data_IF_388570682277
#
_entry.id   IF_388570682277
#
_cell.length_a   1.000
_cell.length_b   1.000
_cell.length_c   1.000
_cell.angle_alpha   90.00
_cell.angle_beta   90.00
_cell.angle_gamma   90.00
#
_symmetry.space_group_name_H-M   'P 1'
#
loop_
_entity.id
_entity.type
_entity.pdbx_description
1 polymer ?
#
# COMPACT_ATOMS: atom_id res chain seq x y z
N UNK A 1 17.91 17.77 -14.76
CA UNK A 1 17.83 19.09 -14.99
C UNK A 1 17.14 18.98 -16.13
N UNK A 2 17.91 18.92 -16.99
CA UNK A 2 16.76 19.17 -18.69
C UNK A 2 15.31 18.20 -18.55
N UNK A 3 15.23 17.30 -18.12
CA UNK A 3 13.53 16.83 -17.82
C UNK A 3 12.72 17.44 -17.34
N UNK A 4 13.14 18.27 -16.30
CA UNK A 4 12.09 18.97 -15.81
C UNK A 4 12.11 20.24 -16.07
N UNK A 5 13.12 21.08 -17.51
CA UNK A 5 12.46 22.18 -18.03
C UNK A 5 11.79 21.79 -19.20
N UNK A 6 11.79 20.51 -19.78
CA UNK A 6 10.75 19.55 -21.00
C UNK A 6 9.45 19.76 -20.26
N UNK A 7 9.21 18.77 -19.18
CA UNK A 7 8.23 18.88 -18.45
C UNK A 7 7.23 20.41 -18.22
N UNK A 8 8.08 21.11 -17.77
CA UNK A 8 7.56 22.73 -17.64
C UNK A 8 7.47 23.14 -18.74
N UNK A 9 8.00 23.02 -19.81
CA UNK A 9 7.40 23.15 -21.37
C UNK A 9 6.48 22.74 -22.31
N UNK A 10 6.21 21.05 -21.84
CA UNK A 10 5.51 20.43 -22.49
C UNK A 10 4.03 19.87 -21.72
N UNK A 11 4.21 19.79 -20.27
CA UNK A 11 2.83 19.58 -19.88
C UNK A 11 2.15 20.83 -18.89
N UNK A 12 3.18 22.10 -18.86
CA UNK A 12 2.93 23.28 -18.07
C UNK A 12 2.94 23.05 -16.24
N UNK A 13 3.52 21.69 -16.52
CA UNK A 13 3.98 21.15 -14.51
C UNK A 13 5.01 20.61 -14.86
N UNK A 14 6.14 20.87 -13.72
CA UNK A 14 7.39 20.42 -13.57
C UNK A 14 7.23 18.80 -13.14
N UNK A 15 6.19 18.68 -12.56
CA UNK A 15 5.55 16.95 -11.65
C UNK A 15 4.54 16.58 -12.66
N UNK A 16 4.21 16.97 -13.71
CA UNK A 16 3.11 16.30 -14.45
C UNK A 16 2.23 16.38 -13.74
N UNK A 17 1.82 17.01 -12.73
CA UNK A 17 1.13 16.85 -11.84
C UNK A 17 0.60 18.30 -11.32
N UNK A 18 -0.35 18.64 -11.07
CA UNK A 18 -1.45 19.94 -10.60
C UNK A 18 -1.16 19.48 -9.00
N UNK A 19 -0.63 20.69 -8.11
CA UNK A 19 -0.43 20.82 -6.98
C UNK A 19 -1.55 21.32 -6.33
N UNK A 20 -2.81 20.17 -5.55
CA UNK A 20 -4.04 20.38 -5.22
C UNK A 20 -3.75 19.96 -4.13
N UNK A 21 -4.98 20.64 -3.09
CA UNK A 21 -4.86 20.23 -1.93
C UNK A 21 -5.68 19.36 -2.06
N UNK A 22 -5.76 18.29 -1.40
CA UNK A 22 -6.74 17.02 -0.93
C UNK A 22 -6.88 16.67 0.69
N UNK A 23 -8.13 16.68 1.26
CA UNK A 23 -8.07 16.43 2.40
C UNK A 23 -8.07 14.91 2.34
N UNK A 24 -7.11 14.63 3.62
CA UNK A 24 -7.06 12.93 3.71
C UNK A 24 -8.19 11.80 3.80
N UNK A 25 -8.55 11.36 3.29
CA UNK A 25 -9.76 10.35 3.96
C UNK A 25 -9.47 9.58 5.41
N UNK A 26 -10.60 10.23 5.90
CA UNK A 26 -10.41 9.10 7.29
C UNK A 26 -9.98 7.91 7.58
N UNK A 27 -10.95 6.69 6.52
CA UNK A 27 -10.30 5.59 6.12
C UNK A 27 -8.73 5.51 6.25
N UNK A 28 -8.18 6.35 5.42
CA UNK A 28 -6.84 5.98 5.18
C UNK A 28 -5.81 6.21 6.46
N UNK A 29 -6.63 7.14 7.11
CA UNK A 29 -5.71 7.96 8.65
C UNK A 29 -6.04 6.97 9.47
N UNK A 30 -7.32 6.11 9.80
CA UNK A 30 -7.13 4.74 10.34
C UNK A 30 -6.17 3.95 9.76
N UNK A 31 -6.25 3.30 9.01
CA UNK A 31 -5.32 2.51 8.15
C UNK A 31 -3.84 2.62 8.28
N UNK A 32 -3.22 3.81 8.10
CA UNK A 32 -2.06 3.71 8.89
C UNK A 32 -2.43 3.42 10.41
N UNK A 33 -2.77 4.68 10.89
CA UNK A 33 -2.84 4.35 12.63
C UNK A 33 -2.78 2.64 13.12
N UNK A 34 -3.93 2.06 12.29
CA UNK A 34 -3.88 0.56 12.26
C UNK A 34 -2.36 -0.09 11.86
N UNK A 35 -2.15 0.21 11.54
CA UNK A 35 -0.85 -0.36 10.85
C UNK A 35 0.09 -0.25 11.79
N UNK A 36 0.28 1.09 12.44
CA UNK A 36 1.52 2.07 13.03
C UNK A 36 1.26 1.15 14.16
N UNK A 37 -0.05 1.15 14.83
CA UNK A 37 -0.51 -0.21 16.01
C UNK A 37 -0.48 -1.74 16.12
N UNK A 38 -0.17 -2.10 15.06
CA UNK A 38 0.51 -3.22 14.82
C UNK A 38 1.38 -3.50 15.00
N UNK A 39 2.50 -2.54 14.80
CA UNK A 39 4.04 -2.36 15.29
C UNK A 39 4.38 -3.23 16.80
N UNK A 40 3.68 -2.27 17.38
CA UNK A 40 3.41 -2.18 18.86
C UNK A 40 2.69 -3.37 19.61
N UNK A 41 2.19 -3.68 19.04
CA UNK A 41 0.61 -4.75 20.09
C UNK A 41 0.69 -5.23 18.40
N UNK A 42 0.97 -6.54 18.52
CA UNK A 42 0.78 -8.26 17.78
C UNK A 42 -0.88 -7.76 17.33
N UNK A 43 -1.01 -8.71 16.14
CA UNK A 43 -2.49 -8.79 16.12
C UNK A 43 -3.45 -10.32 16.41
N UNK A 44 -2.85 -11.36 17.07
CA UNK A 44 -3.37 -12.00 17.23
C UNK A 44 -3.47 -12.05 19.43
N UNK A 45 -2.90 -11.26 20.01
CA UNK A 45 -3.38 -10.99 21.05
C UNK A 45 -4.75 -10.72 21.44
N UNK A 46 -5.55 -11.64 21.75
CA UNK A 46 -6.79 -11.53 22.21
C UNK A 46 -7.41 -9.99 23.25
N UNK A 47 -7.08 -8.41 22.43
CA UNK A 47 -6.91 -7.59 22.93
C UNK A 47 -7.98 -6.92 21.99
N UNK A 48 -8.98 -6.27 22.67
CA UNK A 48 -10.03 -5.32 22.19
C UNK A 48 -8.89 -4.31 21.45
N UNK A 49 -9.61 -3.82 19.58
CA UNK A 49 -9.06 -3.01 19.16
C UNK A 49 -8.68 -1.68 20.04
N UNK A 50 -9.55 -1.31 21.13
CA UNK A 50 -9.01 0.05 21.29
C UNK A 50 -8.14 -0.02 22.17
N UNK A 51 -8.06 -1.16 23.24
CA UNK A 51 -6.82 -1.22 24.27
C UNK A 51 -5.22 -1.96 23.42
N UNK A 52 -5.91 -2.25 22.16
CA UNK A 52 -4.47 -2.54 21.09
C UNK A 52 -3.87 -0.63 21.08
N UNK A 53 -4.76 -0.15 20.51
CA UNK A 53 -4.51 1.38 19.79
C UNK A 53 -3.57 1.89 21.16
N UNK A 54 -4.61 2.26 22.50
CA UNK A 54 -3.82 2.65 23.61
C UNK A 54 -2.24 2.04 24.35
N UNK A 55 -1.97 0.57 24.22
CA UNK A 55 -1.25 -0.20 24.69
C UNK A 55 -0.14 0.71 23.84
N UNK A 56 0.09 0.55 21.96
CA UNK A 56 0.76 1.07 21.28
C UNK A 56 1.47 2.32 21.47
N UNK A 57 -0.08 3.37 22.03
CA UNK A 57 0.57 4.88 21.74
C UNK A 57 1.05 4.80 23.22
N UNK A 58 0.58 4.06 24.46
CA UNK A 58 1.44 4.40 25.45
C UNK A 58 2.67 3.98 25.12
N UNK A 59 3.18 2.55 25.02
CA UNK A 59 4.40 2.16 24.44
C UNK A 59 5.43 3.12 23.48
N UNK A 60 4.83 4.10 22.79
CA UNK A 60 4.92 4.86 21.91
C UNK A 60 5.85 6.21 22.30
N UNK A 61 4.77 6.52 23.18
CA UNK A 61 4.79 8.08 23.77
C UNK A 61 5.79 8.08 25.20
N UNK A 62 6.08 6.63 26.12
CA UNK A 62 6.21 6.37 27.04
C UNK A 62 8.12 6.28 26.54
N UNK A 63 8.53 5.76 25.08
CA UNK A 63 9.86 5.58 25.08
C UNK A 63 10.58 6.77 24.03
N UNK A 64 9.40 7.46 23.65
CA UNK A 64 9.94 8.56 22.62
C UNK A 64 10.11 10.15 24.08
N UNK A 65 9.13 9.65 25.27
CA UNK A 65 9.22 10.62 26.36
C UNK A 65 10.07 10.48 27.45
N UNK A 66 10.69 8.87 27.37
CA UNK A 66 12.28 8.70 27.94
C UNK A 66 13.32 8.91 27.08
N UNK A 67 13.13 8.91 26.06
CA UNK A 67 14.54 9.44 25.44
C UNK A 67 14.60 11.29 25.55
N UNK A 68 13.45 12.05 25.38
CA UNK A 68 13.60 13.34 25.67
C UNK A 68 13.88 13.96 26.87
N UNK A 69 13.62 12.97 27.86
CA UNK A 69 13.71 13.16 29.40
C UNK A 69 15.60 13.19 29.41
N UNK A 70 15.70 12.17 28.85
CA UNK A 70 17.45 11.81 29.44
C UNK A 70 18.14 13.23 28.63
N UNK A 71 17.99 13.22 27.46
CA UNK A 71 18.44 14.57 26.34
C UNK A 71 18.01 15.75 27.40
N UNK A 72 17.43 15.88 27.92
CA UNK A 72 17.02 17.34 28.91
C UNK A 72 17.62 17.62 30.32
N UNK A 73 17.39 15.77 30.98
CA UNK A 73 18.44 15.52 32.04
C UNK A 73 20.21 15.97 32.24
N UNK A 74 20.38 15.66 31.15
CA UNK A 74 21.91 15.81 30.61
C UNK A 74 22.72 16.88 29.52
N UNK A 75 21.48 17.31 29.14
CA UNK A 75 21.85 19.03 28.94
C UNK A 75 21.46 19.94 29.86
N UNK A 76 20.67 19.88 30.93
CA UNK A 76 20.96 20.47 32.49
C UNK A 76 22.12 20.26 32.88
N UNK A 77 22.86 19.14 32.97
CA UNK A 77 23.50 18.92 33.56
C UNK A 77 25.24 19.32 33.08
N UNK A 78 25.50 19.42 31.88
CA UNK A 78 26.46 19.38 31.33
C UNK A 78 26.89 21.55 31.07
N UNK A 79 25.13 22.14 30.50
CA UNK A 79 25.90 23.05 30.52
C UNK A 79 25.53 23.57 28.81
N UNK A 80 26.41 22.60 28.10
CA UNK A 80 26.16 22.29 26.46
C UNK A 80 25.40 21.41 25.95
N UNK A 81 24.93 21.44 24.87
CA UNK A 81 24.08 20.53 24.33
C UNK A 81 24.93 20.07 23.36
N UNK A 82 25.77 19.16 24.16
CA UNK A 82 27.13 18.48 22.96
C UNK A 82 26.11 17.59 21.96
N UNK A 83 25.76 16.77 21.39
CA UNK A 83 25.28 15.84 20.59
C UNK A 83 26.45 14.78 21.07
N UNK A 84 26.18 13.81 22.10
CA UNK A 84 26.63 12.77 22.00
C UNK A 84 26.34 11.75 21.30
N UNK A 85 28.00 11.04 21.04
CA UNK A 85 27.84 10.56 19.91
C UNK A 85 27.20 8.84 20.33
N UNK A 86 27.13 8.75 21.22
CA UNK A 86 26.46 7.14 21.81
C UNK A 86 24.45 7.86 21.61
N UNK A 87 24.72 8.63 21.17
CA UNK A 87 23.06 9.17 20.65
C UNK A 87 22.82 9.50 19.44
N UNK A 88 23.54 9.57 18.66
CA UNK A 88 23.55 9.92 17.09
C UNK A 88 22.75 8.47 16.43
N UNK A 89 22.44 7.65 16.97
CA UNK A 89 21.98 6.53 16.10
C UNK A 89 20.29 6.81 16.26
N UNK A 90 19.74 7.26 17.80
CA UNK A 90 18.41 7.73 17.99
C UNK A 90 18.04 9.15 17.38
N UNK A 91 18.57 10.02 17.29
CA UNK A 91 18.58 11.37 16.65
C UNK A 91 18.47 10.92 15.23
N UNK A 92 19.27 10.02 14.24
CA UNK A 92 18.99 9.62 13.08
C UNK A 92 18.32 9.59 12.47
N UNK A 93 17.65 8.09 13.56
CA UNK A 93 16.12 7.52 13.56
C UNK A 93 14.96 8.16 13.51
N UNK A 94 14.80 9.10 14.72
CA UNK A 94 13.82 10.32 14.73
C UNK A 94 14.18 10.48 13.69
N UNK A 95 15.28 11.72 13.34
CA UNK A 95 14.49 12.71 12.29
C UNK A 95 14.57 11.69 10.83
N UNK A 96 14.83 10.69 10.54
CA UNK A 96 14.23 9.80 9.45
C UNK A 96 12.84 9.48 9.82
N UNK A 97 11.90 8.76 10.79
CA UNK A 97 10.67 8.75 11.26
C UNK A 97 9.83 10.44 10.67
N UNK A 98 10.51 11.11 11.33
CA UNK A 98 9.79 12.27 11.09
C UNK A 98 9.72 12.79 9.60
N UNK A 99 10.77 12.77 8.88
CA UNK A 99 11.02 13.40 7.70
C UNK A 99 10.15 12.44 6.64
N UNK A 100 10.28 11.17 6.58
CA UNK A 100 9.65 10.36 5.95
C UNK A 100 8.38 10.40 6.20
N UNK A 101 7.72 10.83 7.48
CA UNK A 101 5.90 10.38 8.09
C UNK A 101 5.73 12.35 7.15
N UNK A 102 6.68 13.17 7.40
CA UNK A 102 6.07 14.97 6.67
C UNK A 102 6.13 14.32 4.89
N UNK A 103 7.28 13.96 4.68
CA UNK A 103 7.32 13.75 3.59
C UNK A 103 5.57 13.09 2.51
N UNK A 104 5.44 11.85 3.41
CA UNK A 104 4.20 11.38 3.10
C UNK A 104 2.70 12.08 2.98
N UNK A 105 2.91 12.64 4.29
CA UNK A 105 1.93 13.68 4.40
C UNK A 105 1.84 15.09 3.26
N UNK A 106 2.99 15.11 3.44
CA UNK A 106 3.04 16.20 1.92
C UNK A 106 2.75 15.37 0.38
N UNK A 107 3.05 14.63 0.32
CA UNK A 107 2.55 13.83 -0.75
C UNK A 107 0.97 13.72 -0.74
N UNK A 108 0.54 12.87 0.09
CA UNK A 108 -0.83 12.68 0.20
C UNK A 108 -1.33 13.83 0.50
N UNK A 109 -1.51 15.07 1.36
CA UNK A 109 -1.81 15.90 0.72
C UNK A 109 -2.32 17.47 -1.02
N UNK A 110 -0.80 17.31 -1.39
CA UNK A 110 -0.55 18.13 -2.49
C UNK A 110 -0.33 17.37 -3.53
N UNK A 111 0.35 16.08 -3.57
CA UNK A 111 0.61 15.32 -4.79
C UNK A 111 -0.34 14.01 -5.07
N UNK A 112 -1.11 13.73 -4.92
CA UNK A 112 -1.44 12.30 -5.02
C UNK A 112 -2.68 12.09 -4.27
N UNK A 113 -3.56 12.77 -5.06
CA UNK A 113 -5.11 12.40 -4.61
C UNK A 113 -5.18 10.43 -4.79
N UNK A 114 -5.03 9.85 -5.59
CA UNK A 114 -4.85 8.33 -6.02
C UNK A 114 -4.35 7.71 -4.96
N UNK A 115 -3.21 7.95 -4.39
CA UNK A 115 -2.15 7.11 -3.22
C UNK A 115 -3.69 7.17 -2.00
N UNK A 116 -3.83 8.61 -2.05
CA UNK A 116 -5.25 8.82 -0.58
C UNK A 116 -6.34 7.48 -0.87
N UNK A 117 -6.31 7.07 -2.11
CA UNK A 117 -7.81 6.23 -2.41
C UNK A 117 -7.43 4.76 -2.00
N UNK A 118 -6.35 4.12 -2.33
CA UNK A 118 -5.26 3.14 -1.80
C UNK A 118 -3.59 2.77 -1.77
N UNK A 119 -3.06 3.88 -0.99
CA UNK A 119 -1.90 3.22 -0.34
C UNK A 119 -1.54 2.49 0.15
N UNK A 120 -0.92 1.58 0.30
CA UNK A 120 -0.85 0.16 0.75
C UNK A 120 0.20 0.90 1.97
N UNK A 121 0.16 -0.06 3.03
CA UNK A 121 0.89 -0.12 4.39
C UNK A 121 2.61 0.00 4.06
N UNK A 122 2.81 -0.38 2.97
CA UNK A 122 4.26 -0.99 2.44
C UNK A 122 5.49 0.41 2.57
N UNK A 123 4.30 1.55 2.43
CA UNK A 123 5.38 3.18 2.38
C UNK A 123 5.90 3.18 3.41
N UNK A 124 5.10 2.76 4.65
CA UNK A 124 5.68 2.86 5.95
C UNK A 124 6.61 2.04 6.32
N UNK A 125 6.76 0.67 5.60
CA UNK A 125 8.00 -0.38 5.97
C UNK A 125 9.24 0.26 6.45
N UNK A 126 9.93 1.45 5.82
CA UNK A 126 10.90 1.91 5.98
C UNK A 126 11.19 2.97 7.24
N UNK A 127 9.90 3.69 7.94
CA UNK A 127 9.76 4.10 8.99
C UNK A 127 10.14 3.11 10.30
N UNK A 128 8.73 1.89 9.68
CA UNK A 128 9.09 0.43 10.69
C UNK A 128 10.85 0.17 10.99
N UNK A 129 11.32 -0.17 10.29
CA UNK A 129 12.70 -0.49 10.06
C UNK A 129 13.56 0.77 11.43
N UNK A 130 13.46 1.91 11.03
CA UNK A 130 13.77 2.68 11.78
C UNK A 130 13.14 3.03 13.21
N UNK A 131 12.40 2.52 13.32
CA UNK A 131 11.18 2.85 14.48
C UNK A 131 11.48 1.68 15.36
N UNK A 132 11.83 0.48 14.92
CA UNK A 132 12.97 -0.82 15.11
C UNK A 132 13.62 -0.57 15.90
N UNK A 133 14.76 -0.09 15.64
CA UNK A 133 16.32 0.52 15.89
C UNK A 133 15.95 1.51 16.66
N UNK A 134 15.39 2.54 16.87
CA UNK A 134 14.84 3.40 17.71
C UNK A 134 14.42 3.04 19.17
N UNK A 135 13.66 2.04 18.74
CA UNK A 135 13.05 0.95 20.09
C UNK A 135 14.32 -0.01 20.52
N UNK A 136 15.12 -0.58 19.97
CA UNK A 136 15.80 -1.35 20.56
C UNK A 136 16.83 -0.62 20.79
N UNK A 137 17.31 0.34 21.04
CA UNK A 137 18.62 1.20 21.13
C UNK A 137 17.97 2.18 22.41
N UNK A 138 16.61 2.47 22.26
CA UNK A 138 16.86 3.20 23.60
C UNK A 138 16.20 2.63 24.87
N UNK A 139 15.41 0.83 24.73
CA UNK A 139 15.12 -0.12 25.53
C UNK A 139 16.98 -0.68 25.84
N UNK A 140 17.20 -0.82 25.28
CA UNK A 140 19.12 -0.80 25.70
C UNK A 140 19.47 -0.08 26.69
N UNK A 141 19.61 1.23 26.10
CA UNK A 141 19.47 2.21 27.47
C UNK A 141 18.62 2.77 28.56
N UNK A 142 17.54 2.22 28.08
CA UNK A 142 16.71 1.78 29.77
C UNK A 142 17.07 0.96 30.27
N UNK A 143 17.48 -0.36 29.63
CA UNK A 143 17.41 -1.42 30.65
C UNK A 143 19.32 -1.30 31.25
N UNK A 144 19.67 -0.47 30.75
CA UNK A 144 21.46 0.17 31.31
C UNK A 144 21.45 1.18 32.07
N UNK A 145 20.30 2.30 32.03
CA UNK A 145 20.35 3.29 33.24
C UNK A 145 19.51 2.88 34.38
N UNK A 146 18.67 1.98 34.41
CA UNK A 146 17.47 1.79 34.89
C UNK A 146 18.30 0.52 35.93
N UNK A 147 18.46 1.21 37.75
CA UNK A 147 18.97 0.63 39.09
C UNK A 147 17.91 -0.06 39.58
N UNK A 148 16.54 -0.35 38.78
CA UNK A 148 15.87 -1.16 39.46
C UNK A 148 16.42 -2.69 39.43
N UNK A 149 15.73 -3.46 40.88
CA UNK A 149 16.85 -4.31 41.28
C UNK A 149 16.19 -5.74 39.97
N UNK A 150 17.26 -6.29 39.77
CA UNK A 150 17.49 -7.31 39.03
C UNK A 150 16.23 -8.25 38.36
N UNK A 151 14.68 -8.10 39.35
CA UNK A 151 13.62 -8.62 38.48
C UNK A 151 13.20 -7.63 37.65
N UNK A 152 13.02 -6.36 37.62
CA UNK A 152 12.20 -5.88 36.68
C UNK A 152 13.09 -5.43 35.24
N UNK A 153 14.15 -6.09 35.65
CA UNK A 153 15.09 -6.03 34.05
C UNK A 153 14.93 -7.14 33.46
N UNK A 154 14.17 -8.38 34.50
CA UNK A 154 13.82 -9.40 34.00
C UNK A 154 12.99 -9.47 33.03
N UNK A 155 11.91 -8.74 33.50
CA UNK A 155 10.29 -8.34 32.97
C UNK A 155 10.24 -7.92 31.75
N UNK A 156 11.38 -6.43 31.78
CA UNK A 156 11.20 -6.01 30.65
C UNK A 156 11.95 -6.80 29.36
N UNK A 157 13.11 -7.64 29.81
CA UNK A 157 13.33 -8.39 28.69
C UNK A 157 12.72 -9.48 28.41
N UNK A 158 12.05 -10.29 29.50
CA UNK A 158 11.14 -11.20 28.83
C UNK A 158 9.56 -10.70 27.60
N UNK A 159 9.28 -9.38 28.27
CA UNK A 159 8.47 -8.70 27.88
C UNK A 159 8.96 -8.57 26.06
N UNK A 160 9.98 -7.79 25.96
CA UNK A 160 10.77 -7.30 25.14
C UNK A 160 10.54 -8.77 24.18
N UNK A 161 11.37 -9.78 24.56
CA UNK A 161 11.41 -11.24 23.82
C UNK A 161 9.81 -11.67 23.13
N UNK A 162 9.08 -11.84 24.06
CA UNK A 162 7.57 -11.87 23.77
C UNK A 162 6.77 -11.51 22.83
N UNK A 163 7.18 -9.46 22.73
CA UNK A 163 6.90 -8.98 21.40
C UNK A 163 7.95 -9.35 20.57
N UNK A 164 8.96 -9.50 20.49
CA UNK A 164 9.67 -9.69 19.18
C UNK A 164 9.32 -11.02 18.65
N UNK A 165 9.50 -12.67 19.61
CA UNK A 165 9.14 -13.71 18.92
C UNK A 165 7.77 -14.00 18.72
N UNK A 166 6.85 -13.39 18.76
CA UNK A 166 5.41 -13.43 18.74
C UNK A 166 5.41 -12.41 17.02
N UNK A 167 6.09 -11.03 17.01
CA UNK A 167 6.40 -11.04 15.65
C UNK A 167 6.64 -11.89 14.57
N UNK A 168 7.53 -12.48 14.81
CA UNK A 168 7.83 -13.89 14.15
C UNK A 168 7.52 -14.34 13.53
N UNK A 169 6.21 -15.04 14.01
CA UNK A 169 5.61 -16.46 13.75
C UNK A 169 4.65 -15.45 12.63
N UNK A 170 3.94 -14.59 12.66
CA UNK A 170 3.01 -13.99 11.25
C UNK A 170 3.95 -14.18 9.96
N UNK A 171 5.36 -13.42 10.07
CA UNK A 171 6.62 -13.45 9.31
C UNK A 171 6.76 -14.78 8.97
N UNK A 172 6.67 -15.49 9.55
CA UNK A 172 7.24 -16.97 9.16
C UNK A 172 6.46 -17.70 8.78
N UNK A 173 4.95 -17.28 8.63
CA UNK A 173 3.87 -18.01 7.75
C UNK A 173 3.76 -17.03 6.43
N UNK A 174 3.98 -15.96 6.20
CA UNK A 174 4.12 -14.90 5.30
C UNK A 174 5.37 -15.30 4.27
N UNK A 175 6.65 -16.18 4.78
CA UNK A 175 7.88 -16.26 3.99
C UNK A 175 7.32 -17.76 3.59
N UNK A 176 6.95 -18.57 4.42
CA UNK A 176 6.74 -20.38 4.38
C UNK A 176 5.78 -20.18 2.43
N UNK A 177 4.43 -19.18 2.73
CA UNK A 177 4.04 -19.17 0.93
C UNK A 177 4.15 -18.18 0.62
N UNK A 178 5.17 -17.65 0.60
CA UNK A 178 5.74 -15.46 0.04
C UNK A 178 5.13 -16.43 -1.63
N UNK A 179 5.39 -17.74 -2.42
CA UNK A 179 4.99 -17.30 -3.56
C UNK A 179 3.38 -17.30 -3.56
N UNK A 180 2.41 -17.35 -2.84
CA UNK A 180 1.09 -16.84 -3.22
C UNK A 180 1.03 -15.70 -3.01
N UNK A 181 1.73 -14.84 -1.98
CA UNK A 181 1.56 -13.04 -1.77
C UNK A 181 2.30 -12.15 -2.67
N UNK A 182 3.24 -12.71 -3.78
CA UNK A 182 4.16 -11.84 -4.68
C UNK A 182 3.16 -11.55 -5.86
N UNK A 183 2.10 -10.52 -5.80
CA UNK A 183 2.13 -9.69 -7.02
C UNK A 183 1.26 -10.92 -8.02
N UNK A 184 1.72 -10.54 -9.08
CA UNK A 184 0.80 -11.41 -10.78
C UNK A 184 0.93 -12.93 -10.64
N UNK A 185 2.72 -13.40 -9.31
CA UNK A 185 3.10 -14.53 -9.79
C UNK A 185 1.87 -15.68 -8.35
N UNK A 186 1.79 -14.75 -7.78
CA UNK A 186 0.87 -15.06 -6.76
C UNK A 186 -0.11 -15.21 -7.06
N UNK A 187 -0.93 -14.50 -8.28
CA UNK A 187 -2.34 -14.75 -8.81
C UNK A 187 -2.41 -15.94 -9.74
N UNK A 188 -1.61 -15.74 -10.37
CA UNK A 188 -1.72 -17.08 -11.56
C UNK A 188 -1.36 -18.57 -10.50
N UNK A 189 -0.68 -18.76 -9.33
CA UNK A 189 -1.13 -19.69 -8.10
C UNK A 189 -2.03 -19.69 -7.79
N UNK A 190 -2.37 -19.05 -7.40
CA UNK A 190 -4.48 -18.96 -6.75
C UNK A 190 -5.41 -19.46 -7.30
N UNK A 191 -5.20 -18.80 -8.81
CA UNK A 191 -6.31 -18.66 -9.99
C UNK A 191 -5.78 -19.41 -11.32
N UNK A 192 -5.31 -20.91 -11.35
CA UNK A 192 -4.96 -21.78 -12.39
C UNK A 192 -5.72 -21.86 -13.34
N UNK A 193 -7.54 -21.54 -13.08
CA UNK A 193 -8.56 -21.79 -14.24
C UNK A 193 -8.61 -20.47 -14.74
N UNK A 194 -8.32 -19.48 -13.79
CA UNK A 194 -8.60 -17.86 -14.77
C UNK A 194 -7.18 -17.54 -15.73
N UNK A 195 -5.85 -18.10 -15.39
CA UNK A 195 -4.54 -18.21 -16.15
C UNK A 195 -4.83 -19.12 -17.42
N UNK A 196 -5.42 -20.38 -16.88
CA UNK A 196 -5.47 -21.19 -18.65
C UNK A 196 -6.40 -20.66 -19.45
N UNK A 197 -8.07 -19.89 -18.64
CA UNK A 197 -8.97 -19.42 -19.66
C UNK A 197 -8.19 -18.12 -20.26
N UNK A 198 -7.53 -17.65 -20.00
CA UNK A 198 -6.63 -15.92 -20.31
C UNK A 198 -5.53 -16.58 -21.45
N UNK A 199 -5.14 -17.77 -21.53
CA UNK A 199 -3.98 -18.27 -22.26
C UNK A 199 -4.87 -18.85 -23.03
N UNK A 200 -6.39 -19.30 -22.88
CA UNK A 200 -7.19 -20.61 -24.20
C UNK A 200 -8.00 -19.40 -24.81
N UNK A 201 -7.69 -18.28 -24.90
CA UNK A 201 -8.10 -17.18 -26.04
C UNK A 201 -7.42 -17.35 -27.40
N UNK A 202 -8.20 -17.53 -28.28
CA UNK A 202 -7.29 -17.31 -29.20
C UNK A 202 -6.28 -15.89 -29.76
N UNK A 203 -5.01 -16.10 -30.37
CA UNK A 203 -4.00 -15.45 -30.22
C UNK A 203 -4.48 -14.27 -31.30
N UNK A 204 -5.32 -13.96 -32.24
CA UNK A 204 -5.82 -13.48 -33.51
C UNK A 204 -6.74 -12.24 -32.74
N UNK A 205 -7.55 -12.63 -31.40
CA UNK A 205 -8.53 -12.30 -30.87
C UNK A 205 -8.08 -11.07 -29.74
N UNK A 206 -8.49 -9.54 -29.89
CA UNK A 206 -7.94 -8.59 -29.23
C UNK A 206 -8.77 -8.92 -27.48
N UNK A 207 -7.87 -8.59 -26.88
CA UNK A 207 -8.32 -8.88 -25.21
C UNK A 207 -8.73 -7.27 -24.91
N UNK A 208 -9.55 -6.89 -23.92
CA UNK A 208 -9.34 -5.63 -23.02
C UNK A 208 -9.89 -6.45 -21.69
N UNK A 209 -9.27 -5.16 -20.67
CA UNK A 209 -9.09 -5.65 -19.32
C UNK A 209 -8.50 -4.78 -18.21
N UNK A 210 -9.21 -4.76 -17.81
CA UNK A 210 -8.99 -3.79 -15.99
C UNK A 210 -7.74 -3.44 -16.06
N UNK A 211 -6.71 -5.15 -15.88
CA UNK A 211 -5.10 -5.19 -15.76
C UNK A 211 -4.44 -5.60 -16.92
N UNK A 212 -4.18 -4.95 -18.12
CA UNK A 212 -3.63 -5.35 -19.17
C UNK A 212 -2.86 -5.98 -18.76
N UNK A 213 -1.77 -5.78 -17.87
CA UNK A 213 -0.32 -6.07 -17.54
C UNK A 213 -0.52 -7.50 -16.64
N UNK A 214 -1.75 -7.73 -15.86
CA UNK A 214 -1.88 -9.53 -15.29
C UNK A 214 -2.33 -9.94 -16.87
N UNK A 215 -2.81 -9.57 -17.71
CA UNK A 215 -3.17 -10.22 -18.94
C UNK A 215 -1.57 -11.06 -19.36
N UNK A 216 -1.19 -9.68 -19.84
CA UNK A 216 0.18 -10.13 -19.98
C UNK A 216 1.29 -10.90 -19.63
N UNK A 217 1.44 -10.85 -18.26
CA UNK A 217 1.88 -11.69 -17.07
C UNK A 217 1.37 -13.20 -17.33
N UNK A 218 0.15 -13.38 -17.65
CA UNK A 218 -0.75 -14.36 -17.57
C UNK A 218 -0.25 -15.54 -18.82
N UNK A 219 -0.62 -14.30 -20.10
CA UNK A 219 -0.94 -15.19 -21.48
C UNK A 219 0.57 -14.47 -21.95
N UNK A 220 1.48 -13.65 -21.80
CA UNK A 220 2.41 -13.28 -22.95
C UNK A 220 1.89 -12.70 -23.79
N UNK A 221 0.82 -11.99 -23.76
CA UNK A 221 0.24 -11.42 -25.08
C UNK A 221 -0.34 -9.67 -24.48
N UNK A 222 -0.45 -8.51 -25.39
CA UNK A 222 -0.46 -7.77 -24.98
C UNK A 222 -2.35 -7.67 -24.79
N UNK A 223 -2.62 -6.76 -23.77
CA UNK A 223 -3.98 -6.81 -23.81
C UNK A 223 -4.32 -4.61 -23.58
N UNK A 224 -5.64 -4.68 -23.98
CA UNK A 224 -5.78 -3.12 -24.29
C UNK A 224 -6.60 -2.98 -22.74
N UNK A 225 -6.28 -0.89 -22.31
CA UNK A 225 -6.90 -1.10 -21.12
C UNK A 225 -8.43 -0.69 -21.20
N UNK A 226 -9.40 -1.04 -20.03
CA UNK A 226 -10.85 -0.95 -20.37
C UNK A 226 -10.70 0.54 -20.06
N UNK A 227 -12.52 1.29 -20.58
CA UNK A 227 -12.25 2.49 -20.64
C UNK A 227 -12.26 3.29 -19.33
N UNK A 228 -12.05 4.25 -19.15
CA UNK A 228 -11.72 4.99 -17.37
C UNK A 228 -12.72 5.70 -17.61
N UNK A 229 -13.73 5.73 -16.40
CA UNK A 229 -14.78 7.30 -16.45
C UNK A 229 -14.10 7.95 -15.79
N UNK A 230 -13.69 7.57 -14.55
CA UNK A 230 -13.14 8.75 -13.18
C UNK A 230 -11.84 8.63 -13.26
N UNK A 231 -10.73 9.57 -13.33
CA UNK A 231 -9.20 9.66 -12.70
C UNK A 231 -9.18 9.95 -11.53
N UNK A 232 -8.72 8.44 -10.97
CA UNK A 232 -8.45 8.68 -9.58
C UNK A 232 -7.31 9.73 -9.10
N UNK A 233 -6.71 10.43 -10.48
CA UNK A 233 -5.30 11.09 -9.52
C UNK A 233 -6.11 12.61 -9.69
N UNK A 234 -6.89 13.12 -10.65
CA UNK A 234 -7.50 14.56 -10.96
C UNK A 234 -8.84 14.49 -10.31
N UNK A 235 -9.18 13.41 -9.35
CA UNK A 235 -10.37 13.37 -9.09
C UNK A 235 -11.88 13.68 -9.52
N UNK A 236 -12.01 13.68 -11.15
CA UNK A 236 -12.72 14.26 -12.07
C UNK A 236 -12.91 12.89 -13.17
N UNK A 237 -14.16 13.02 -13.77
CA UNK A 237 -14.81 12.47 -15.12
C UNK A 237 -13.60 12.42 -15.89
N UNK A 238 -13.31 11.51 -17.14
CA UNK A 238 -12.44 11.62 -17.77
C UNK A 238 -13.10 12.55 -19.51
N UNK A 239 -12.56 13.41 -20.03
CA UNK A 239 -13.10 14.37 -20.92
C UNK A 239 -12.96 12.94 -22.32
N UNK A 240 -12.16 12.08 -22.28
CA UNK A 240 -11.52 11.18 -23.58
C UNK A 240 -12.69 9.65 -22.69
N UNK A 241 -13.28 9.75 -22.30
CA UNK A 241 -14.05 8.26 -22.12
C UNK A 241 -14.75 7.65 -23.09
N UNK A 242 -15.50 8.91 -23.90
CA UNK A 242 -16.75 8.05 -24.78
C UNK A 242 -15.28 7.57 -25.97
N UNK A 243 -14.14 8.89 -26.01
CA UNK A 243 -13.92 8.00 -27.40
C UNK A 243 -12.81 6.71 -27.12
N UNK A 244 -12.67 6.26 -25.89
CA UNK A 244 -12.28 5.06 -25.26
C UNK A 244 -13.32 3.81 -25.61
N UNK A 245 -14.92 4.20 -24.60
CA UNK A 245 -16.30 3.60 -25.15
C UNK A 245 -15.76 2.99 -26.71
N UNK A 246 -15.90 4.12 -27.50
CA UNK A 246 -16.18 3.41 -28.94
C UNK A 246 -14.98 2.95 -29.30
N UNK A 247 -13.33 2.88 -29.20
CA UNK A 247 -12.54 1.81 -29.53
C UNK A 247 -12.57 0.72 -29.14
N UNK A 248 -13.15 0.97 -27.84
CA UNK A 248 -12.98 -0.50 -27.28
C UNK A 248 -14.30 -1.42 -27.57
N UNK A 249 -15.75 -0.62 -27.97
CA UNK A 249 -16.81 -1.35 -28.62
C UNK A 249 -15.84 -2.00 -29.84
N UNK A 250 -15.36 -1.36 -30.76
CA UNK A 250 -14.53 -1.82 -32.09
C UNK A 250 -13.97 -2.72 -31.98
N UNK A 251 -13.36 -2.95 -31.03
CA UNK A 251 -12.58 -4.21 -30.36
C UNK A 251 -13.31 -5.41 -30.28
N UNK A 252 -14.48 -5.12 -29.32
CA UNK A 252 -15.48 -6.55 -29.27
C UNK A 252 -16.17 -6.51 -30.39
N UNK A 253 -16.93 -5.65 -31.00
CA UNK A 253 -17.08 -5.85 -32.26
C UNK A 253 -16.73 -6.76 -33.23
N UNK A 254 -15.38 -6.99 -33.74
CA UNK A 254 -14.42 -7.92 -34.25
C UNK A 254 -14.17 -9.04 -33.28
N UNK A 255 -15.33 -9.46 -32.07
CA UNK A 255 -14.77 -10.89 -32.03
C UNK A 255 -14.39 -10.48 -30.34
N UNK A 256 -13.38 -9.26 -30.09
CA UNK A 256 -12.71 -9.26 -28.69
C UNK A 256 -13.17 -9.84 -27.60
N UNK A 257 -12.21 -10.07 -26.49
CA UNK A 257 -13.01 -10.33 -25.35
C UNK A 257 -12.20 -9.49 -23.74
N UNK A 258 -13.73 -9.02 -23.55
CA UNK A 258 -13.33 -8.41 -22.38
C UNK A 258 -13.10 -9.37 -21.09
N UNK A 259 -11.80 -9.40 -20.41
CA UNK A 259 -11.44 -10.01 -18.81
C UNK A 259 -11.77 -9.05 -18.11
N UNK A 260 -12.45 -9.29 -16.84
CA UNK A 260 -12.34 -8.56 -16.07
C UNK A 260 -11.45 -9.53 -14.30
N UNK A 261 -10.78 -8.77 -13.97
CA UNK A 261 -10.07 -9.60 -13.06
C UNK A 261 -10.73 -8.49 -11.56
N UNK A 262 -10.85 -9.82 -11.18
CA UNK A 262 -11.85 -9.53 -9.28
C UNK A 262 -13.26 -8.80 -9.92
N UNK A 263 -14.13 -8.60 -8.98
CA UNK A 263 -15.60 -8.77 -9.11
C UNK A 263 -15.73 -7.40 -9.50
N UNK A 264 -16.81 -6.93 -10.30
CA UNK A 264 -16.70 -5.56 -10.41
C UNK A 264 -17.32 -4.66 -9.63
N UNK A 265 -17.08 -3.69 -9.40
CA UNK A 265 -17.37 -2.73 -8.53
C UNK A 265 -18.33 -1.95 -9.13
N UNK A 266 -19.10 -1.02 -8.47
CA UNK A 266 -20.39 -0.48 -8.44
C UNK A 266 -19.67 0.35 -9.83
N UNK A 267 -18.71 1.12 -10.27
CA UNK A 267 -18.62 1.80 -11.04
C UNK A 267 -17.79 0.79 -12.33
N UNK A 268 -17.58 0.09 -12.27
CA UNK A 268 -17.27 -1.14 -13.45
C UNK A 268 -18.88 -1.60 -13.56
N UNK A 269 -19.48 -2.23 -13.02
CA UNK A 269 -20.96 -2.07 -13.36
C UNK A 269 -21.61 -1.42 -14.42
N UNK A 270 -21.48 0.03 -14.49
CA UNK A 270 -21.63 1.05 -15.45
C UNK A 270 -20.88 0.75 -16.44
N UNK A 271 -19.47 0.43 -16.59
CA UNK A 271 -18.86 0.32 -17.76
C UNK A 271 -19.36 -1.00 -18.62
N UNK A 272 -20.26 -1.64 -18.05
CA UNK A 272 -19.92 -2.66 -18.94
C UNK A 272 -21.43 -2.89 -19.01
N UNK A 273 -22.27 -2.11 -18.85
CA UNK A 273 -23.41 -1.80 -19.10
C UNK A 273 -23.94 -0.99 -20.48
N UNK A 274 -22.51 0.52 -20.33
CA UNK A 274 -22.08 1.33 -21.22
C UNK A 274 -21.58 0.64 -22.93
N UNK A 275 -20.80 -0.33 -22.35
CA UNK A 275 -20.57 -1.49 -23.77
C UNK A 275 -21.55 -2.39 -23.94
N UNK A 276 -22.67 -2.65 -23.40
CA UNK A 276 -23.53 -3.49 -23.52
C UNK A 276 -22.72 -5.20 -23.45
N UNK A 277 -21.82 -5.67 -22.59
CA UNK A 277 -21.48 -6.65 -22.49
C UNK A 277 -22.04 -7.31 -22.00
N UNK A 278 -21.98 -8.93 -22.26
CA UNK A 278 -22.91 -9.93 -22.02
C UNK A 278 -21.54 -10.87 -20.83
N UNK A 279 -22.04 -11.82 -19.77
CA UNK A 279 -21.05 -12.71 -19.34
C UNK A 279 -21.19 -13.91 -20.09
N UNK A 280 -20.09 -14.63 -20.67
CA UNK A 280 -19.83 -15.57 -21.21
C UNK A 280 -19.86 -16.80 -19.72
N UNK A 281 -18.63 -16.87 -19.30
CA UNK A 281 -18.33 -17.57 -18.03
C UNK A 281 -17.57 -16.62 -16.73
N UNK A 282 -17.35 -17.09 -16.09
CA UNK A 282 -16.74 -16.38 -14.73
C UNK A 282 -16.08 -17.99 -13.78
N UNK A 283 -14.62 -17.31 -13.12
CA UNK A 283 -14.23 -18.54 -12.12
C UNK A 283 -14.22 -18.05 -10.77
N UNK A 284 -14.63 -18.84 -10.14
CA UNK A 284 -14.60 -18.21 -8.47
C UNK A 284 -14.35 -16.80 -7.98
N UNK A 285 -15.23 -15.60 -8.60
CA UNK A 285 -15.01 -14.61 -8.27
C UNK A 285 -13.39 -14.11 -8.32
N UNK A 286 -12.73 -14.52 -8.99
CA UNK A 286 -10.96 -13.71 -9.40
C UNK A 286 -11.53 -13.62 -11.52
N UNK A 287 -12.03 -14.26 -11.97
CA UNK A 287 -12.30 -13.55 -13.23
C UNK A 287 -13.52 -13.93 -13.97
N UNK A 288 -13.79 -12.83 -14.72
CA UNK A 288 -14.74 -12.44 -15.49
C UNK A 288 -15.16 -12.56 -16.98
N UNK A 289 -15.24 -12.85 -17.65
CA UNK A 289 -15.09 -13.20 -19.07
C UNK A 289 -16.78 -12.54 -19.79
N UNK A 290 -16.15 -11.33 -20.81
CA UNK A 290 -17.24 -10.72 -21.55
C UNK A 290 -17.02 -11.09 -22.84
N UNK A 291 -18.12 -10.95 -23.76
CA UNK A 291 -18.35 -10.23 -25.01
C UNK A 291 -19.56 -9.16 -25.45
N UNK A 292 -19.61 -8.74 -26.41
CA UNK A 292 -20.17 -7.75 -27.24
C UNK A 292 -21.54 -8.69 -27.51
N UNK A 293 -22.94 -8.19 -26.46
CA UNK A 293 -23.94 -8.84 -26.62
C UNK A 293 -24.65 -9.19 -28.10
N UNK A 294 -24.43 -8.36 -28.64
CA UNK A 294 -24.30 -8.70 -30.56
C UNK A 294 -23.56 -9.65 -31.02
N UNK A 295 -23.02 -9.56 -30.78
CA UNK A 295 -21.64 -11.12 -30.95
C UNK A 295 -22.71 -12.47 -31.07
N UNK A 296 -23.48 -12.87 -30.00
CA UNK A 296 -23.71 -13.64 -28.74
C UNK A 296 -25.01 -14.30 -30.16
N UNK A 297 -25.44 -13.49 -30.96
CA UNK A 297 -27.20 -14.23 -31.48
C UNK A 297 -26.32 -14.54 -32.90
N UNK A 298 -25.10 -14.52 -33.56
CA UNK A 298 -25.14 -14.80 -34.86
C UNK A 298 -24.08 -16.31 -35.11
N UNK A 299 -24.45 -16.89 -34.06
CA UNK A 299 -23.95 -18.44 -34.13
C UNK A 299 -25.17 -19.54 -34.25
#
# INVERSE_FOLDING_TARGET
MVWYFRNLNSAGTALNRVIEFHMMRKELAFQYLSEISSWFSPGYLPLDETLRALLSISLAAGLFGYFFFQVRKRGMRNGTISVDTNHIVMWVSLLYITGHIGVLLINSFFLDAATTSSAPARYLIPVYIFVLVFYIVTGYELLRNIGIGSRWRWLIAGYLLVVIGTQCVPLYNKLKDASIYVGYSGFHLRHPDVAKSVKDIDRSVPIVSNNPELIYFLSGRTAYMRPIRYDPYQMKERDDYIDQLEFVQSLLDTGGVYVQLKPPSQGLEAIIADLDLALMFSHANAGYFYKSASSIGTH
#
